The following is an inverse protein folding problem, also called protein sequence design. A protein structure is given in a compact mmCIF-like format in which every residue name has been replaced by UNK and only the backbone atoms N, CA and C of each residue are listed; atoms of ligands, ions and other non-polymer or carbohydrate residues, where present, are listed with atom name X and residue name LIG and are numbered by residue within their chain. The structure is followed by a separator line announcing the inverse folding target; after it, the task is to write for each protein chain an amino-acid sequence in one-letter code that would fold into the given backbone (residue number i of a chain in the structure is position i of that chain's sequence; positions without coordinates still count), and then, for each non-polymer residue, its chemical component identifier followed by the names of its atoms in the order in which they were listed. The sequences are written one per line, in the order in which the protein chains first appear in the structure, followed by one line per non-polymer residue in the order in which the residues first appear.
data_IF_637522613939
#
_entry.id   IF_637522613939
#
_cell.length_a   1.000
_cell.length_b   1.000
_cell.length_c   1.000
_cell.angle_alpha   90.00
_cell.angle_beta   90.00
_cell.angle_gamma   90.00
#
_symmetry.space_group_name_H-M   'P 1'
#
loop_
_entity.id
_entity.type
_entity.pdbx_description
1 polymer ?
#
# COMPACT_ATOMS: atom_id res chain seq x y z
N UNK A 1 -20.88 27.52 -12.57
CA UNK A 1 -20.16 26.13 -11.58
C UNK A 1 -20.98 25.10 -11.65
N UNK A 2 -21.08 23.68 -11.73
CA UNK A 2 -21.34 22.61 -11.78
C UNK A 2 -20.96 22.03 -10.73
N UNK A 3 -21.59 21.82 -9.25
CA UNK A 3 -21.03 20.94 -8.29
C UNK A 3 -21.62 19.67 -7.88
N UNK A 4 -20.69 18.51 -7.99
CA UNK A 4 -21.08 17.64 -7.78
C UNK A 4 -20.91 17.52 -6.37
N UNK A 5 -21.50 16.11 -5.32
CA UNK A 5 -20.82 15.84 -4.00
C UNK A 5 -21.23 14.42 -4.07
N UNK A 6 -20.33 13.62 -4.07
CA UNK A 6 -20.34 12.10 -3.46
C UNK A 6 -19.85 11.95 -2.11
N UNK A 7 -21.32 11.21 -1.47
CA UNK A 7 -20.47 10.57 0.14
C UNK A 7 -19.21 9.08 -0.59
N UNK A 8 -18.23 9.38 0.80
CA UNK A 8 -17.33 8.19 0.57
C UNK A 8 -17.86 7.45 2.04
N UNK A 9 -17.87 6.36 1.69
CA UNK A 9 -18.26 5.22 2.46
C UNK A 9 -16.73 5.11 3.18
N UNK A 10 -15.85 4.80 2.54
CA UNK A 10 -14.66 4.61 3.80
C UNK A 10 -13.62 5.33 3.86
N UNK A 11 -13.56 6.48 4.72
CA UNK A 11 -12.79 7.37 4.82
C UNK A 11 -11.20 7.14 5.04
N UNK A 12 -10.80 5.95 6.16
CA UNK A 12 -9.80 5.25 6.38
C UNK A 12 -9.17 4.44 4.66
N UNK A 13 -9.88 4.38 3.66
CA UNK A 13 -9.38 4.04 2.48
C UNK A 13 -8.58 4.77 1.64
N UNK A 14 -9.09 6.06 1.83
CA UNK A 14 -8.94 7.38 1.13
C UNK A 14 -7.46 8.04 1.27
N UNK A 15 -7.08 8.00 0.89
CA UNK A 15 -5.08 8.43 0.51
C UNK A 15 -5.29 10.07 1.14
N UNK A 16 -5.96 10.84 0.21
CA UNK A 16 -6.40 12.12 0.43
C UNK A 16 -6.80 12.96 1.96
N UNK A 17 -7.64 11.91 2.05
CA UNK A 17 -8.37 12.35 3.45
C UNK A 17 -7.79 11.98 4.79
N UNK A 18 -6.73 10.82 4.48
CA UNK A 18 -5.82 10.15 5.42
C UNK A 18 -4.44 11.24 5.36
N UNK A 19 -4.19 11.74 4.09
CA UNK A 19 -3.26 12.82 4.35
C UNK A 19 -3.03 14.02 5.06
N UNK A 20 -4.45 14.53 4.39
CA UNK A 20 -4.75 15.73 5.92
C UNK A 20 -5.00 15.43 7.14
N UNK A 21 -5.66 14.98 7.52
CA UNK A 21 -5.58 14.36 8.95
C UNK A 21 -4.28 14.45 9.25
N UNK A 22 -3.44 13.71 8.74
CA UNK A 22 -1.97 13.57 9.42
C UNK A 22 -1.51 14.95 9.13
N UNK A 23 -1.69 15.82 8.34
CA UNK A 23 -1.04 16.96 8.34
C UNK A 23 -1.78 18.02 9.66
N UNK A 24 -3.12 17.94 9.36
CA UNK A 24 -3.50 18.93 10.70
C UNK A 24 -3.21 18.51 12.26
N UNK A 25 -2.75 16.55 12.29
CA UNK A 25 -2.60 16.17 13.23
C UNK A 25 -1.33 17.30 13.85
N UNK A 26 -0.25 16.92 12.55
CA UNK A 26 1.42 17.27 12.66
C UNK A 26 1.11 19.00 13.39
N UNK A 27 0.27 19.67 12.91
CA UNK A 27 0.16 20.82 13.20
C UNK A 27 -0.70 21.58 14.30
N UNK A 28 -1.39 20.64 14.91
CA UNK A 28 -2.18 20.61 15.90
C UNK A 28 -0.81 20.09 17.43
N UNK A 29 -0.17 18.95 17.44
CA UNK A 29 0.70 18.45 18.28
C UNK A 29 1.46 18.94 18.21
N UNK A 30 2.58 19.42 16.66
CA UNK A 30 3.57 19.64 16.75
C UNK A 30 4.67 18.51 16.32
N UNK A 31 5.92 18.76 15.65
CA UNK A 31 6.25 17.77 15.01
C UNK A 31 7.23 16.25 16.23
N UNK A 32 7.36 16.78 17.76
CA UNK A 32 7.74 15.52 17.99
C UNK A 32 6.89 13.97 18.04
N UNK A 33 5.40 14.63 18.05
CA UNK A 33 4.46 13.19 17.94
C UNK A 33 4.20 12.77 16.97
N UNK A 34 4.97 13.10 15.60
CA UNK A 34 5.09 12.74 14.43
C UNK A 34 5.21 10.97 14.23
N UNK A 35 5.95 10.18 15.19
CA UNK A 35 5.99 8.68 15.14
C UNK A 35 4.65 8.00 15.51
N UNK A 36 4.09 8.61 16.75
CA UNK A 36 3.07 8.00 17.10
C UNK A 36 1.58 8.44 16.48
N UNK A 37 1.34 9.46 15.80
CA UNK A 37 0.67 10.08 14.66
C UNK A 37 0.48 9.28 13.37
N UNK A 38 1.80 8.87 12.90
CA UNK A 38 2.06 7.85 11.80
C UNK A 38 1.59 6.42 11.87
N UNK A 39 2.19 5.89 12.89
CA UNK A 39 1.99 4.51 13.93
C UNK A 39 -0.01 4.91 13.87
N UNK A 40 -0.37 5.58 14.27
CA UNK A 40 -1.71 5.36 14.72
C UNK A 40 -2.55 5.39 13.28
N UNK A 41 -2.58 6.08 12.40
CA UNK A 41 -2.85 6.34 10.94
C UNK A 41 -2.51 4.94 10.38
N UNK A 42 -1.49 4.36 9.98
CA UNK A 42 -1.69 3.20 9.75
C UNK A 42 -2.12 1.99 10.03
N UNK A 43 -2.10 1.94 11.27
CA UNK A 43 -3.07 0.79 12.31
C UNK A 43 -4.68 1.49 11.66
N UNK A 44 -5.11 2.48 11.68
CA UNK A 44 -6.40 2.51 10.98
C UNK A 44 -6.72 1.92 9.93
N UNK A 45 -5.65 2.50 8.97
CA UNK A 45 -5.65 2.09 7.83
C UNK A 45 -5.57 0.35 7.40
N UNK A 46 -4.90 -0.22 8.16
CA UNK A 46 -5.13 -1.85 8.40
C UNK A 46 -6.25 -2.46 8.59
N UNK A 47 -6.29 -1.47 10.15
CA UNK A 47 -7.85 -2.32 10.24
C UNK A 47 -9.27 -2.25 9.34
N UNK A 48 -9.00 -1.23 8.35
CA UNK A 48 -9.90 -0.86 7.21
C UNK A 48 -10.18 -1.91 6.30
N UNK A 49 -8.74 -3.01 6.22
CA UNK A 49 -8.64 -3.47 5.53
C UNK A 49 -7.47 -3.59 4.50
N UNK A 50 -7.03 -2.27 3.90
CA UNK A 50 -6.25 -2.42 3.24
C UNK A 50 -4.95 -3.40 3.18
N UNK A 51 -4.55 -3.67 1.65
CA UNK A 51 -3.55 -4.78 1.58
C UNK A 51 -2.51 -4.24 2.02
N UNK A 52 -1.99 -2.85 1.83
CA UNK A 52 -1.51 -2.31 2.19
C UNK A 52 -1.01 -0.97 2.27
N UNK A 53 0.04 -0.11 2.63
CA UNK A 53 -0.20 1.39 2.97
C UNK A 53 1.37 1.50 3.55
N UNK A 54 2.00 2.79 2.91
CA UNK A 54 2.90 3.40 3.20
C UNK A 54 3.25 4.93 3.32
N UNK A 55 3.34 5.76 4.82
CA UNK A 55 3.47 6.93 5.05
C UNK A 55 4.79 7.27 4.95
N UNK A 56 5.39 8.58 4.22
CA UNK A 56 6.21 9.34 4.07
C UNK A 56 6.24 10.62 4.94
N UNK A 57 6.66 10.81 5.66
CA UNK A 57 6.96 12.35 6.68
C UNK A 57 8.10 12.98 5.91
N UNK A 58 8.24 13.87 5.41
CA UNK A 58 9.59 14.76 5.14
C UNK A 58 9.88 16.02 5.71
N UNK A 59 10.58 16.30 6.30
CA UNK A 59 10.85 17.52 6.90
C UNK A 59 11.84 17.67 7.85
N UNK A 60 11.77 18.66 8.57
CA UNK A 60 12.55 18.98 10.00
C UNK A 60 11.81 17.95 10.98
N UNK A 61 11.90 16.57 11.34
CA UNK A 61 11.06 15.96 12.37
C UNK A 61 11.93 15.16 12.69
N UNK A 62 12.39 14.89 14.40
CA UNK A 62 12.02 15.83 15.42
C UNK A 62 12.86 17.03 15.67
N UNK A 63 14.58 17.16 14.74
CA UNK A 63 15.75 17.94 14.73
C UNK A 63 14.99 18.93 13.76
N UNK A 64 16.37 19.79 14.02
CA UNK A 64 16.35 21.55 13.05
C UNK A 64 17.18 20.53 11.47
N UNK A 65 17.63 19.09 11.30
CA UNK A 65 18.31 18.39 9.95
C UNK A 65 16.72 18.03 9.36
N UNK A 66 16.58 18.11 8.07
CA UNK A 66 15.34 17.22 7.49
C UNK A 66 16.05 16.20 6.55
N UNK A 67 14.70 15.65 7.20
CA UNK A 67 15.08 13.68 7.28
C UNK A 67 13.77 13.61 6.76
N UNK A 68 13.78 12.39 5.81
CA UNK A 68 12.36 11.59 5.51
C UNK A 68 12.19 10.32 6.60
N UNK A 69 11.23 10.19 7.12
CA UNK A 69 10.37 8.69 7.48
C UNK A 69 9.88 8.27 7.03
N UNK A 70 9.83 7.29 6.92
CA UNK A 70 8.92 6.25 6.12
C UNK A 70 8.76 5.28 7.13
N UNK A 71 7.17 5.10 6.91
CA UNK A 71 6.25 3.66 7.86
C UNK A 71 5.76 3.17 6.34
N UNK A 72 5.98 1.86 6.97
CA UNK A 72 5.25 0.87 6.03
C UNK A 72 4.49 -0.27 6.21
N UNK A 73 2.98 -0.77 5.99
CA UNK A 73 2.51 -2.06 6.25
C UNK A 73 2.18 -2.60 5.09
N UNK A 74 2.58 -3.75 5.11
CA UNK A 74 1.59 -4.80 4.08
C UNK A 74 2.18 -5.09 3.07
N UNK A 75 1.38 -5.15 1.85
CA UNK A 75 2.17 -5.71 0.49
C UNK A 75 1.49 -3.97 -0.59
N UNK A 76 2.62 -3.39 -1.03
CA UNK A 76 2.15 -2.04 -1.97
C UNK A 76 3.33 -2.01 -3.37
N UNK A 77 2.62 -2.16 -4.03
CA UNK A 77 3.04 -1.94 -5.71
C UNK A 77 3.75 -0.74 -5.89
N UNK A 78 5.19 -0.88 -6.23
CA UNK A 78 5.30 0.79 -6.34
C UNK A 78 6.51 0.81 -7.95
N UNK A 79 5.68 -0.18 -8.53
CA UNK A 79 6.76 -0.07 -10.38
C UNK A 79 5.71 -0.71 -10.98
N UNK A 80 5.66 -0.65 -12.57
CA UNK A 80 4.98 -1.29 -13.14
C UNK A 80 3.57 -0.73 -13.38
N UNK A 81 2.39 -1.33 -14.34
CA UNK A 81 1.50 -0.64 -14.64
C UNK A 81 0.33 -1.47 -13.05
N UNK A 82 0.62 -2.46 -12.50
CA UNK A 82 0.09 -1.99 -10.98
C UNK A 82 -0.46 -1.33 -10.49
N UNK A 83 0.81 -0.36 -10.45
CA UNK A 83 1.31 0.74 -9.52
C UNK A 83 0.31 2.08 -9.63
N UNK A 84 -0.36 1.99 -10.95
CA UNK A 84 -1.55 2.62 -11.10
C UNK A 84 -2.71 2.61 -10.17
N UNK A 85 -3.08 1.47 -9.71
CA UNK A 85 -4.20 0.64 -9.14
C UNK A 85 -3.91 1.46 -7.46
N UNK A 86 -2.57 1.86 -7.08
CA UNK A 86 -2.30 2.41 -5.67
C UNK A 86 -2.49 3.75 -5.63
N UNK A 87 -3.06 4.25 -5.06
CA UNK A 87 -3.86 5.38 -4.39
C UNK A 87 -2.59 6.40 -3.97
N UNK A 88 -2.68 7.36 -3.89
CA UNK A 88 -1.67 8.18 -3.57
C UNK A 88 -1.43 9.57 -3.54
N UNK A 89 -1.62 10.26 -2.43
CA UNK A 89 -2.16 11.65 -1.83
C UNK A 89 -1.24 12.41 -1.06
N UNK A 90 -1.14 13.51 -1.24
CA UNK A 90 0.26 14.47 -0.53
C UNK A 90 -0.47 15.51 0.03
N UNK A 91 0.17 16.02 0.89
CA UNK A 91 -0.85 17.08 2.22
C UNK A 91 0.32 18.00 2.87
N UNK A 92 0.61 18.93 2.96
CA UNK A 92 1.23 19.54 3.53
C UNK A 92 1.10 20.24 4.95
N UNK A 93 1.89 20.41 5.79
CA UNK A 93 1.64 20.72 7.46
C UNK A 93 2.54 21.81 7.66
N UNK A 94 2.00 22.77 8.52
CA UNK A 94 2.75 24.24 8.64
C UNK A 94 2.95 24.07 10.19
N UNK A 95 4.42 24.00 10.19
CA UNK A 95 5.08 23.91 11.89
C UNK A 95 5.65 24.86 11.83
N UNK A 96 5.88 25.02 13.53
CA UNK A 96 6.79 25.85 14.04
C UNK A 96 8.67 25.79 12.84
N UNK A 97 8.64 25.24 12.91
CA UNK A 97 10.16 25.34 12.40
C UNK A 97 10.42 25.05 10.90
N UNK A 98 8.97 24.87 10.06
CA UNK A 98 9.07 24.70 8.39
C UNK A 98 8.03 23.80 8.32
N UNK A 99 7.60 24.22 6.49
CA UNK A 99 6.63 22.97 6.19
C UNK A 99 6.96 21.35 6.07
N UNK A 100 5.91 20.50 6.99
CA UNK A 100 6.27 18.85 6.81
C UNK A 100 5.21 18.64 5.40
N UNK A 101 6.34 17.53 4.16
CA UNK A 101 5.18 16.93 3.55
C UNK A 101 5.21 15.65 4.16
N UNK A 102 3.82 15.44 3.73
CA UNK A 102 3.22 14.27 4.11
C UNK A 102 2.55 13.52 2.89
N UNK A 103 3.29 12.07 2.32
CA UNK A 103 2.83 11.61 1.25
C UNK A 103 2.41 10.27 1.70
N UNK A 104 1.01 9.86 1.75
CA UNK A 104 0.12 8.56 1.84
C UNK A 104 0.06 7.85 0.64
N UNK A 105 0.12 6.48 0.68
CA UNK A 105 -0.11 5.89 -0.60
C UNK A 105 -0.97 4.56 -0.32
N UNK A 106 -2.04 4.40 -0.59
CA UNK A 106 -2.84 3.35 0.04
C UNK A 106 -3.61 1.78 -0.78
N UNK A 107 -3.05 0.87 -0.93
CA UNK A 107 -3.56 -0.28 -1.68
C UNK A 107 -4.71 -0.65 -1.38
N UNK A 108 -5.99 -0.43 -1.80
CA UNK A 108 -7.45 -0.76 -1.52
C UNK A 108 -7.60 -2.34 -1.45
N UNK A 109 -8.33 -2.74 -0.62
CA UNK A 109 -8.79 -4.43 -1.02
C UNK A 109 -9.09 -4.77 -2.16
N UNK A 110 -10.22 -4.55 -2.88
CA UNK A 110 -11.06 -4.34 -4.13
C UNK A 110 -10.04 -4.18 -5.21
N UNK A 111 -8.74 -3.68 -5.63
CA UNK A 111 -7.49 -3.56 -6.34
C UNK A 111 -7.38 -4.74 -6.64
N UNK A 112 -7.63 -5.12 -8.37
CA UNK A 112 -7.38 -5.95 -9.07
C UNK A 112 -5.57 -6.00 -9.51
N UNK A 113 -5.30 -7.01 -8.94
CA UNK A 113 -3.98 -7.21 -9.60
C UNK A 113 -3.67 -7.57 -10.31
N UNK A 114 -2.96 -7.62 -11.73
CA UNK A 114 -2.88 -8.60 -12.72
C UNK A 114 -1.45 -9.40 -12.30
N UNK A 115 -0.77 -9.52 -11.46
CA UNK A 115 -0.04 -10.37 -10.54
C UNK A 115 -0.44 -11.31 -9.11
N UNK A 116 -1.95 -10.99 -9.41
CA UNK A 116 -2.28 -11.75 -8.21
C UNK A 116 -2.84 -13.35 -8.81
N UNK A 117 -2.42 -14.31 -8.66
CA UNK A 117 -2.69 -15.59 -9.44
C UNK A 117 -3.97 -16.37 -8.11
N UNK A 118 -5.01 -16.21 -8.67
CA UNK A 118 -6.14 -16.78 -8.08
C UNK A 118 -5.72 -18.53 -8.53
N UNK A 119 -6.28 -19.19 -7.43
CA UNK A 119 -5.53 -20.53 -7.15
C UNK A 119 -7.02 -21.59 -6.95
N UNK A 120 -7.76 -21.40 -8.37
CA UNK A 120 -9.00 -22.36 -8.42
C UNK A 120 -8.10 -24.05 -8.55
N UNK A 121 -9.37 -24.85 -7.94
CA UNK A 121 -9.00 -26.25 -7.96
C UNK A 121 -8.84 -26.42 -9.77
N UNK A 122 -9.16 -25.65 -10.47
CA UNK A 122 -8.84 -26.15 -11.86
C UNK A 122 -8.06 -26.06 -12.50
N UNK A 123 -6.79 -24.77 -11.78
CA UNK A 123 -5.81 -24.37 -11.71
C UNK A 123 -4.58 -26.21 -11.21
N UNK A 124 -4.93 -26.27 -10.12
CA UNK A 124 -4.25 -27.26 -9.36
C UNK A 124 -4.72 -28.69 -9.79
N UNK A 125 -5.81 -29.17 -10.86
CA UNK A 125 -5.90 -30.12 -11.67
C UNK A 125 -4.89 -30.69 -12.88
N UNK A 126 -4.69 -28.87 -13.78
CA UNK A 126 -4.07 -29.02 -14.68
C UNK A 126 -2.85 -28.97 -14.26
N UNK A 127 -2.36 -28.54 -13.02
CA UNK A 127 -0.28 -28.52 -12.91
C UNK A 127 -0.40 -29.99 -12.58
N UNK A 128 -1.37 -30.55 -12.18
CA UNK A 128 -0.84 -32.45 -11.72
C UNK A 128 -1.05 -32.95 -12.68
N UNK A 129 -1.80 -32.66 -13.33
CA UNK A 129 -1.75 -33.55 -15.00
C UNK A 129 -0.27 -33.22 -15.86
N UNK A 130 0.01 -32.15 -15.62
CA UNK A 130 1.32 -31.56 -16.19
C UNK A 130 2.57 -31.92 -15.60
N UNK A 131 2.32 -31.88 -14.60
CA UNK A 131 3.42 -33.01 -13.88
C UNK A 131 3.94 -34.28 -13.98
N UNK A 132 2.75 -34.71 -14.39
CA UNK A 132 2.27 -36.71 -14.88
C UNK A 132 2.80 -36.49 -15.83
N UNK A 133 2.46 -35.50 -17.07
CA UNK A 133 3.21 -36.12 -18.18
C UNK A 133 4.59 -35.60 -18.23
N UNK A 134 5.37 -34.41 -17.50
CA UNK A 134 6.44 -34.74 -17.66
C UNK A 134 6.98 -35.57 -16.76
N UNK A 135 6.50 -36.55 -16.27
CA UNK A 135 7.30 -37.50 -15.33
C UNK A 135 7.33 -39.02 -16.37
N UNK A 136 6.21 -39.16 -17.18
CA UNK A 136 6.14 -40.30 -17.98
C UNK A 136 7.10 -39.74 -19.34
N UNK A 137 7.34 -38.78 -19.49
CA UNK A 137 8.77 -38.19 -20.44
C UNK A 137 10.42 -38.55 -20.19
N UNK A 138 10.21 -38.33 -18.61
CA UNK A 138 11.71 -38.72 -18.24
C UNK A 138 11.75 -39.99 -17.44
N UNK A 139 11.27 -41.25 -18.35
CA UNK A 139 11.42 -42.52 -17.84
C UNK A 139 12.27 -43.09 -19.23
N UNK A 140 13.18 -43.50 -19.21
CA UNK A 140 14.29 -43.99 -20.13
C UNK A 140 13.71 -45.08 -21.04
N UNK A 141 13.51 -45.89 -22.20
CA UNK A 141 13.31 -46.91 -22.40
C UNK A 141 14.26 -48.07 -22.03
N UNK A 142 13.83 -48.49 -21.50
CA UNK A 142 14.84 -50.39 -21.17
C UNK A 142 14.73 -50.87 -22.26
N UNK A 143 16.02 -50.75 -22.86
CA UNK A 143 15.93 -51.69 -24.29
C UNK A 143 16.43 -52.91 -24.15
N UNK A 144 15.19 -53.66 -23.81
CA UNK A 144 15.50 -55.39 -23.83
C UNK A 144 16.44 -56.26 -24.80
N UNK A 145 17.35 -56.14 -24.23
CA UNK A 145 18.51 -56.82 -25.36
C UNK A 145 17.76 -59.00 -24.83
#
# INVERSE_FOLDING_TARGET
PHIEIEEITEPDLDAQLTADDLALGLERFGPLKFKVLAYRALQRIVKAGALGTEIRLSGKLPSSRARTWRFSQGYLKKTGDSAKVVDRAQARAQTKPGTVGVKVSILRPDAKLKDKIEVNDELIQKLKANSEEKIEIKQPKKNKK
#
